data_IF_530865138062
#
_entry.id   IF_530865138062
#
_cell.length_a   1.000
_cell.length_b   1.000
_cell.length_c   1.000
_cell.angle_alpha   90.00
_cell.angle_beta   90.00
_cell.angle_gamma   90.00
#
_symmetry.space_group_name_H-M   'P 1'
#
loop_
_entity.id
_entity.type
_entity.pdbx_description
1 polymer ?
#
# COMPACT_ATOMS: atom_id res chain seq x y z
N UNK A 1 -20.29 -11.60 -7.10
CA UNK A 1 -18.92 -11.68 -7.27
C UNK A 1 -18.63 -10.17 -8.03
N UNK A 2 -18.12 -9.62 -6.97
CA UNK A 2 -17.60 -8.49 -7.94
C UNK A 2 -15.66 -8.78 -8.37
N UNK A 3 -15.75 -8.26 -9.82
CA UNK A 3 -14.98 -9.15 -10.74
C UNK A 3 -14.21 -7.65 -9.94
N UNK A 4 -12.99 -8.21 -9.37
CA UNK A 4 -12.01 -6.70 -8.71
C UNK A 4 -11.45 -6.19 -10.46
N UNK A 5 -12.24 -5.32 -11.10
CA UNK A 5 -12.05 -4.93 -12.15
C UNK A 5 -11.22 -4.32 -12.51
N UNK A 6 -9.70 -3.83 -12.01
CA UNK A 6 -8.74 -3.20 -11.98
C UNK A 6 -7.64 -3.47 -10.60
N UNK A 7 -6.97 -4.17 -11.08
CA UNK A 7 -4.94 -4.34 -10.53
C UNK A 7 -4.55 -2.75 -10.83
N UNK A 8 -4.22 -2.39 -9.73
CA UNK A 8 -3.48 -1.42 -10.06
C UNK A 8 -2.48 -1.71 -11.09
N UNK A 9 -1.93 -0.70 -12.02
CA UNK A 9 -1.18 -1.37 -13.33
C UNK A 9 0.22 -0.96 -12.21
N UNK A 10 0.62 -0.40 -11.59
CA UNK A 10 2.12 -0.64 -10.97
C UNK A 10 2.13 -2.14 -10.19
N UNK A 11 1.04 -2.74 -9.77
CA UNK A 11 1.17 -4.30 -9.29
C UNK A 11 1.09 -4.85 -10.21
N UNK A 12 0.50 -4.92 -11.99
CA UNK A 12 0.66 -5.81 -13.02
C UNK A 12 2.34 -6.16 -13.35
N UNK A 13 2.64 -5.22 -13.51
CA UNK A 13 4.22 -5.18 -14.02
C UNK A 13 5.26 -6.43 -12.74
N UNK A 14 4.37 -5.74 -11.46
CA UNK A 14 5.63 -7.04 -10.07
C UNK A 14 5.50 -8.23 -10.56
N UNK A 15 4.15 -8.67 -11.04
CA UNK A 15 3.83 -9.91 -11.66
C UNK A 15 4.38 -10.68 -13.17
N UNK A 16 3.99 -9.55 -13.90
CA UNK A 16 4.45 -9.20 -15.42
C UNK A 16 5.88 -10.26 -15.38
N UNK A 17 7.17 -8.87 -14.25
CA UNK A 17 8.68 -9.33 -13.79
C UNK A 17 8.67 -10.73 -13.37
N UNK A 18 8.40 -11.38 -12.68
CA UNK A 18 7.97 -12.19 -11.99
C UNK A 18 7.63 -13.47 -12.75
N UNK A 19 6.33 -13.44 -13.67
CA UNK A 19 6.29 -14.84 -14.43
C UNK A 19 6.85 -14.82 -15.47
N UNK A 20 8.11 -13.38 -16.11
CA UNK A 20 8.89 -14.43 -16.90
C UNK A 20 10.67 -13.86 -16.75
N UNK A 21 10.28 -14.47 -15.65
CA UNK A 21 11.85 -14.60 -14.75
C UNK A 21 12.70 -12.94 -14.18
N UNK A 22 12.20 -11.89 -15.10
CA UNK A 22 12.87 -10.87 -14.10
C UNK A 22 13.17 -10.58 -12.55
N UNK A 23 13.57 -10.07 -12.22
CA UNK A 23 13.19 -9.68 -10.63
C UNK A 23 12.19 -8.69 -9.95
N UNK A 24 11.63 -9.44 -9.97
CA UNK A 24 10.21 -8.46 -9.18
C UNK A 24 10.37 -7.74 -8.04
N UNK A 25 11.98 -7.88 -7.34
CA UNK A 25 11.70 -7.32 -6.10
C UNK A 25 11.94 -5.43 -6.66
N UNK A 26 12.73 -5.54 -7.48
CA UNK A 26 12.89 -4.35 -7.83
C UNK A 26 11.69 -3.43 -8.64
N UNK A 27 10.58 -4.03 -9.34
CA UNK A 27 9.56 -3.69 -9.71
C UNK A 27 8.49 -3.35 -8.14
N UNK A 28 8.31 -4.11 -7.16
CA UNK A 28 7.93 -3.97 -6.04
C UNK A 28 8.69 -2.42 -4.98
N UNK A 29 9.67 -2.58 -5.15
CA UNK A 29 10.34 -1.21 -4.66
C UNK A 29 10.32 -0.05 -5.42
N UNK A 30 10.26 -0.03 -6.38
CA UNK A 30 10.05 1.15 -6.95
C UNK A 30 7.97 1.34 -6.99
N UNK A 31 7.22 0.35 -6.82
CA UNK A 31 5.93 0.69 -6.61
C UNK A 31 6.00 1.32 -5.03
N UNK A 32 6.66 1.03 -4.00
CA UNK A 32 6.82 1.37 -2.78
C UNK A 32 7.06 3.03 -2.68
N UNK A 33 8.50 3.30 -3.70
CA UNK A 33 9.02 4.20 -3.42
C UNK A 33 8.17 5.51 -4.12
N UNK A 34 7.64 5.12 -5.45
CA UNK A 34 6.41 5.90 -6.07
C UNK A 34 4.90 6.32 -5.46
N UNK A 35 4.41 5.34 -4.43
CA UNK A 35 3.73 5.63 -3.29
C UNK A 35 3.87 6.88 -2.28
N UNK A 36 5.37 6.63 -1.90
CA UNK A 36 6.05 7.62 -0.76
C UNK A 36 6.30 8.84 -1.67
N UNK A 37 6.94 8.62 -2.85
CA UNK A 37 6.65 10.21 -3.99
C UNK A 37 5.54 10.81 -4.15
N UNK A 38 4.42 10.35 -4.09
CA UNK A 38 3.17 10.72 -4.57
C UNK A 38 2.51 11.57 -2.59
N UNK A 39 2.86 10.56 -2.07
CA UNK A 39 2.01 11.47 -0.44
C UNK A 39 3.32 12.74 -0.37
N UNK A 40 4.50 13.01 -0.81
CA UNK A 40 5.50 13.92 -0.47
C UNK A 40 4.91 15.25 -1.23
N UNK A 41 4.98 14.43 -2.71
CA UNK A 41 4.57 15.60 -4.01
C UNK A 41 3.65 16.30 -3.87
N UNK A 42 1.86 15.63 -3.19
CA UNK A 42 0.78 16.33 -3.01
C UNK A 42 0.99 17.74 -1.66
N UNK A 43 2.37 17.54 -1.02
CA UNK A 43 2.54 18.81 -0.39
C UNK A 43 3.09 19.89 -0.92
N UNK A 44 3.96 19.30 -2.15
CA UNK A 44 4.52 20.19 -2.93
C UNK A 44 3.19 21.18 -3.92
N UNK A 45 2.88 20.36 -4.68
CA UNK A 45 1.57 20.82 -5.10
C UNK A 45 0.54 21.67 -4.37
N UNK A 46 0.65 21.78 -2.99
CA UNK A 46 -0.54 22.69 -2.04
C UNK A 46 0.59 23.69 -1.70
N UNK A 47 1.68 23.44 -1.85
CA UNK A 47 2.47 24.72 -1.32
C UNK A 47 2.98 26.00 -2.76
N UNK A 48 2.90 25.08 -3.99
CA UNK A 48 2.81 25.83 -5.50
C UNK A 48 1.13 26.20 -5.94
N UNK A 49 0.16 26.21 -5.21
CA UNK A 49 -1.27 26.39 -5.25
C UNK A 49 -1.62 27.67 -4.54
N UNK A 50 -0.38 27.85 -3.47
CA UNK A 50 -1.09 28.66 -2.68
C UNK A 50 -1.55 28.23 -1.54
N UNK A 51 -2.05 27.25 -0.84
CA UNK A 51 -2.97 26.59 0.06
C UNK A 51 -1.77 26.39 1.37
N UNK A 52 -0.67 26.25 0.99
CA UNK A 52 0.56 26.35 2.27
C UNK A 52 1.50 27.21 2.36
N UNK A 53 1.93 28.06 3.17
CA UNK A 53 3.38 28.99 3.48
C UNK A 53 4.31 28.20 2.42
N UNK A 54 5.55 28.99 1.57
CA UNK A 54 6.82 28.21 1.22
C UNK A 54 7.19 28.28 2.81
N UNK A 55 8.94 27.59 2.44
CA UNK A 55 9.61 27.76 3.15
C UNK A 55 10.50 29.23 3.20
N UNK A 56 10.64 29.79 2.51
CA UNK A 56 11.18 31.45 2.58
C UNK A 56 10.22 31.96 3.02
N UNK A 57 8.66 32.13 2.86
CA UNK A 57 7.68 32.65 3.82
C UNK A 57 7.82 32.53 4.80
N UNK A 58 7.45 31.50 5.44
CA UNK A 58 7.83 30.99 6.72
C UNK A 58 9.00 31.64 7.71
N UNK A 59 10.46 31.18 6.95
CA UNK A 59 11.35 31.84 7.45
C UNK A 59 11.22 33.55 7.80
N UNK A 60 10.85 34.28 6.68
CA UNK A 60 10.92 35.78 6.87
C UNK A 60 10.00 36.02 7.96
N UNK A 61 8.46 35.03 7.98
CA UNK A 61 7.58 35.17 9.47
C UNK A 61 8.61 35.02 10.63
N UNK A 62 9.52 33.65 10.57
CA UNK A 62 9.87 33.55 11.93
C UNK A 62 10.76 34.33 12.34
N UNK A 63 11.65 35.36 11.25
CA UNK A 63 12.48 36.47 11.85
C UNK A 63 11.49 37.65 12.33
N UNK A 64 10.79 37.75 11.98
CA UNK A 64 9.30 38.76 12.36
C UNK A 64 9.12 38.78 13.66
N UNK A 65 8.52 37.59 14.30
CA UNK A 65 8.36 37.22 15.02
C UNK A 65 9.37 37.12 16.17
N UNK A 66 10.04 36.47 15.63
CA UNK A 66 11.86 36.59 17.10
C UNK A 66 12.19 38.04 17.25
N UNK A 67 11.81 38.85 16.01
CA UNK A 67 11.85 40.55 17.24
C UNK A 67 10.62 41.16 17.56
N UNK A 68 9.42 40.70 17.37
CA UNK A 68 8.66 40.51 18.43
C UNK A 68 8.49 40.19 19.67
N UNK A 69 8.79 38.92 20.13
CA UNK A 69 9.14 38.07 21.03
C UNK A 69 10.27 39.08 21.98
N UNK A 70 11.47 39.30 20.88
CA UNK A 70 12.42 40.62 22.12
C UNK A 70 11.90 41.66 22.59
N UNK A 71 11.55 41.97 21.66
CA UNK A 71 10.51 43.44 21.79
C UNK A 71 9.44 43.25 23.29
N UNK A 72 8.43 42.43 22.73
CA UNK A 72 7.52 41.94 24.26
C UNK A 72 8.64 41.16 25.23
N UNK A 73 9.54 41.13 25.46
CA UNK A 73 10.25 40.25 26.39
C UNK A 73 11.22 41.60 26.85
N UNK A 74 11.54 42.55 26.26
CA UNK A 74 12.00 43.68 27.18
C UNK A 74 10.69 44.82 27.44
N UNK A 75 9.71 44.44 27.04
CA UNK A 75 8.62 45.69 27.76
C UNK A 75 8.49 44.93 29.12
N UNK A 76 8.23 43.11 28.97
CA UNK A 76 7.84 42.61 30.22
C UNK A 76 9.23 42.85 31.79
N UNK A 77 10.16 42.99 30.86
CA UNK A 77 11.38 43.09 32.41
C UNK A 77 11.58 44.57 32.17
N UNK A 78 11.32 45.87 31.61
CA UNK A 78 11.08 47.03 32.28
C UNK A 78 10.08 47.22 33.10
N UNK A 79 8.73 46.42 33.13
CA UNK A 79 8.26 46.99 34.10
C UNK A 79 8.28 46.34 35.34
N UNK A 80 8.17 47.73 35.91
CA UNK A 80 8.75 47.28 37.68
C UNK A 80 7.42 47.60 38.61
N UNK A 81 6.92 46.63 39.08
CA UNK A 81 6.16 46.17 39.93
C UNK A 81 6.62 46.20 41.45
N UNK A 82 5.75 46.59 42.34
CA UNK A 82 6.66 46.21 43.73
C UNK A 82 7.22 45.41 44.06
N UNK A 83 7.94 44.69 45.09
CA UNK A 83 9.00 43.64 45.18
C UNK A 83 7.92 42.55 45.73
N UNK A 84 7.11 43.05 46.51
CA UNK A 84 6.46 41.85 47.23
C UNK A 84 5.11 41.22 46.24
N UNK A 85 4.84 41.55 44.76
CA UNK A 85 4.19 41.21 43.57
C UNK A 85 5.07 40.74 43.10
N UNK A 86 6.34 41.07 43.18
CA UNK A 86 6.96 39.89 41.86
C UNK A 86 7.49 38.68 42.44
N UNK A 87 6.79 37.94 43.73
CA UNK A 87 7.22 36.54 43.93
C UNK A 87 5.94 35.84 43.64
N UNK A 88 4.91 36.47 44.35
CA UNK A 88 3.59 35.94 43.92
C UNK A 88 2.99 36.09 42.14
N UNK A 89 3.79 37.01 41.43
CA UNK A 89 3.96 36.72 40.13
C UNK A 89 4.50 35.98 39.59
N UNK A 90 5.99 35.63 40.19
CA UNK A 90 6.98 34.62 39.76
C UNK A 90 6.38 33.15 40.11
N UNK A 91 5.71 32.90 41.42
CA UNK A 91 4.73 31.52 41.47
C UNK A 91 3.46 31.71 40.44
N UNK A 92 2.47 32.84 39.90
CA UNK A 92 1.66 32.58 39.51
C UNK A 92 2.09 31.90 37.60
N UNK A 93 3.47 32.55 37.42
CA UNK A 93 4.22 32.43 35.88
C UNK A 93 4.31 30.86 36.05
N UNK A 94 5.42 30.37 37.02
CA UNK A 94 5.56 28.68 37.14
C UNK A 94 3.97 27.85 37.21
N UNK A 95 3.26 28.44 37.67
CA UNK A 95 2.03 27.68 37.95
C UNK A 95 1.13 27.37 36.64
N UNK A 96 1.73 28.93 35.83
CA UNK A 96 1.16 28.94 34.00
C UNK A 96 1.45 27.93 33.49
N UNK A 97 2.88 28.11 33.02
CA UNK A 97 3.54 26.89 32.63
C UNK A 97 4.11 25.46 33.08
N UNK A 98 3.70 25.10 34.17
CA UNK A 98 3.39 23.76 34.53
C UNK A 98 1.76 23.38 34.30
N UNK A 99 0.79 24.31 34.21
CA UNK A 99 -0.37 23.63 33.49
C UNK A 99 -0.51 23.65 32.02
N UNK A 100 -0.11 24.90 31.52
CA UNK A 100 0.26 24.22 29.89
C UNK A 100 1.22 23.38 29.82
N UNK A 101 2.27 22.69 30.22
CA UNK A 101 2.90 21.37 30.37
C UNK A 101 2.00 19.92 30.23
N UNK A 102 1.59 20.33 31.61
CA UNK A 102 0.48 19.23 32.22
C UNK A 102 -0.99 18.91 30.90
N UNK A 103 -0.78 19.69 30.56
CA UNK A 103 -2.81 20.10 29.52
C UNK A 103 -2.10 19.32 28.13
N UNK A 104 -0.52 19.90 27.92
CA UNK A 104 -0.03 19.52 26.66
C UNK A 104 0.32 17.99 26.53
N UNK A 105 0.85 17.61 28.01
CA UNK A 105 1.01 15.80 28.25
C UNK A 105 -0.13 15.19 28.02
N UNK A 106 -1.25 16.17 28.58
CA UNK A 106 -2.47 15.10 28.79
C UNK A 106 -3.45 15.04 27.02
N UNK A 107 -2.88 15.79 25.80
CA UNK A 107 -3.42 16.19 25.16
C UNK A 107 -2.74 14.78 24.19
N UNK A 108 -1.32 14.62 24.26
CA UNK A 108 -0.53 14.19 23.69
C UNK A 108 -0.89 12.50 24.25
N UNK A 109 -1.28 12.57 25.51
CA UNK A 109 -1.14 10.59 26.29
C UNK A 109 -2.84 10.76 25.50
N UNK A 110 -3.84 11.43 25.37
CA UNK A 110 -5.15 11.37 24.90
C UNK A 110 -5.36 10.87 23.40
N UNK A 111 -4.25 11.72 22.85
CA UNK A 111 -4.49 11.02 21.17
C UNK A 111 -4.04 9.23 21.45
N UNK A 112 -2.47 8.87 22.03
CA UNK A 112 -2.08 7.64 22.07
C UNK A 112 -2.84 6.57 23.14
N UNK A 113 -3.93 7.26 24.02
CA UNK A 113 -4.93 6.16 24.26
C UNK A 113 -5.96 5.94 23.39
N UNK A 114 -6.18 6.70 22.49
CA UNK A 114 -6.99 7.12 21.36
C UNK A 114 -6.58 6.20 20.33
N UNK A 115 -5.33 5.72 20.38
CA UNK A 115 -4.56 5.37 19.07
C UNK A 115 -4.44 3.58 19.81
N UNK A 116 -4.18 3.95 20.88
CA UNK A 116 -4.08 2.22 21.43
C UNK A 116 -5.66 1.73 21.58
N UNK A 117 -6.95 2.09 21.67
CA UNK A 117 -7.82 1.91 21.53
C UNK A 117 -8.07 1.47 20.27
N UNK A 118 -8.24 2.28 19.19
CA UNK A 118 -8.23 1.88 17.55
C UNK A 118 -7.43 0.48 17.74
N UNK A 119 -6.06 0.27 18.08
CA UNK A 119 -5.38 -0.93 17.92
C UNK A 119 -5.54 -1.74 18.72
N UNK A 120 -6.82 -2.16 19.50
CA UNK A 120 -7.41 -3.05 20.19
C UNK A 120 -9.28 -3.51 19.44
N UNK A 121 -9.88 -2.47 18.96
CA UNK A 121 -10.87 -2.76 18.04
C UNK A 121 -10.09 -3.27 16.88
N UNK A 122 -9.36 -3.24 16.20
CA UNK A 122 -9.01 -3.71 14.70
C UNK A 122 -8.22 -5.34 14.74
N UNK A 123 -7.93 -5.15 15.79
CA UNK A 123 -7.40 -7.09 16.56
C UNK A 123 -8.22 -8.03 16.32
N UNK A 124 -8.89 -8.64 15.43
CA UNK A 124 -9.13 -9.79 15.12
C UNK A 124 -8.07 -11.25 14.93
N UNK A 125 -8.32 -12.25 15.88
CA UNK A 125 -7.45 -13.55 15.35
C UNK A 125 -8.05 -13.48 14.03
N UNK A 126 -6.52 -14.40 13.16
CA UNK A 126 -6.76 -14.88 12.07
C UNK A 126 -8.04 -15.99 12.15
N UNK A 127 -8.93 -16.71 11.53
CA UNK A 127 -10.15 -17.31 11.72
C UNK A 127 -9.17 -18.44 11.36
N UNK A 128 -8.73 -19.36 12.15
CA UNK A 128 -8.24 -20.50 11.98
C UNK A 128 -8.62 -21.40 10.96
N UNK A 129 -10.02 -21.90 11.45
CA UNK A 129 -11.35 -22.40 10.99
C UNK A 129 -10.97 -22.16 9.21
N UNK A 130 -10.74 -21.06 9.09
CA UNK A 130 -10.86 -20.89 7.38
C UNK A 130 -9.64 -21.01 6.82
N UNK A 131 -8.70 -20.98 7.68
CA UNK A 131 -7.17 -21.40 6.85
C UNK A 131 -7.12 -23.19 7.01
N UNK A 132 -7.76 -24.06 7.58
CA UNK A 132 -7.86 -25.16 7.77
C UNK A 132 -8.29 -25.78 6.95
N UNK A 133 -10.33 -24.85 6.72
CA UNK A 133 -11.07 -25.29 5.40
C UNK A 133 -10.17 -24.69 3.99
N UNK A 134 -9.74 -23.60 3.69
CA UNK A 134 -9.09 -23.81 2.49
C UNK A 134 -8.40 -24.85 1.76
N UNK A 135 -7.38 -24.74 2.95
CA UNK A 135 -6.34 -25.97 2.55
C UNK A 135 -7.12 -27.69 2.44
N UNK A 136 -7.82 -27.83 3.08
CA UNK A 136 -9.19 -28.91 3.08
C UNK A 136 -9.55 -28.95 1.80
N UNK A 137 -10.37 -28.25 1.58
CA UNK A 137 -11.20 -27.61 0.40
C UNK A 137 -9.79 -27.40 -1.19
N UNK A 138 -8.77 -27.56 -0.86
CA UNK A 138 -7.59 -27.84 -1.98
C UNK A 138 -6.89 -29.24 -2.37
N UNK A 139 -7.36 -30.05 -1.30
CA UNK A 139 -7.10 -31.54 -1.45
C UNK A 139 -5.44 -31.55 -1.02
N UNK A 140 -4.57 -31.29 -0.14
CA UNK A 140 -3.36 -30.96 0.61
C UNK A 140 -3.22 -31.90 1.63
N UNK A 141 -2.98 -32.71 1.91
CA UNK A 141 -2.43 -33.31 3.45
C UNK A 141 -1.66 -33.29 3.60
N UNK A 142 -1.80 -31.94 4.55
CA UNK A 142 -0.06 -31.39 5.48
C UNK A 142 0.72 -32.67 5.95
N UNK A 143 1.71 -33.18 5.69
CA UNK A 143 2.87 -33.82 6.27
C UNK A 143 2.57 -33.65 7.87
N UNK A 144 2.53 -34.59 8.90
CA UNK A 144 2.04 -34.26 10.50
C UNK A 144 2.84 -32.97 11.15
N UNK A 145 4.20 -32.82 10.30
CA UNK A 145 5.12 -32.25 10.56
C UNK A 145 4.93 -30.83 10.59
N UNK A 146 4.19 -30.17 9.20
CA UNK A 146 3.69 -28.98 8.83
C UNK A 146 2.53 -28.32 9.29
N UNK A 147 1.35 -29.21 9.48
CA UNK A 147 0.59 -29.02 10.64
C UNK A 147 0.80 -28.74 12.24
N UNK A 148 1.87 -29.51 12.58
CA UNK A 148 2.28 -28.95 14.22
C UNK A 148 3.01 -27.46 13.53
N UNK A 149 3.79 -27.46 12.44
CA UNK A 149 4.43 -25.64 12.62
C UNK A 149 3.59 -24.95 12.43
N UNK A 150 2.29 -25.03 11.60
CA UNK A 150 1.19 -24.03 11.42
C UNK A 150 0.32 -24.12 12.57
N UNK A 151 0.42 -25.17 13.94
CA UNK A 151 -0.38 -24.77 15.04
C UNK A 151 0.47 -24.50 15.83
N UNK A 152 2.02 -24.47 15.67
CA UNK A 152 2.90 -23.62 17.24
C UNK A 152 3.12 -22.40 16.21
N UNK A 153 2.95 -21.85 14.90
CA UNK A 153 2.85 -20.52 14.24
C UNK A 153 1.46 -19.99 14.84
N UNK A 154 0.41 -20.56 14.75
CA UNK A 154 -0.38 -19.62 15.41
C UNK A 154 -1.01 -20.14 17.03
N UNK A 155 -0.30 -20.61 18.00
CA UNK A 155 -0.35 -20.84 19.10
C UNK A 155 0.80 -19.59 19.50
N UNK A 156 1.32 -19.31 18.55
CA UNK A 156 2.43 -18.23 18.66
C UNK A 156 1.87 -16.61 18.44
N UNK A 157 0.95 -16.68 17.64
CA UNK A 157 0.66 -15.67 16.85
C UNK A 157 -0.73 -14.96 17.46
N UNK A 158 -0.99 -16.28 18.67
CA UNK A 158 -2.22 -16.27 19.84
C UNK A 158 -1.75 -15.83 20.49
N UNK A 159 -0.41 -16.41 21.11
CA UNK A 159 0.11 -15.60 22.19
C UNK A 159 0.68 -14.54 21.98
N UNK A 160 1.15 -14.09 20.60
CA UNK A 160 1.39 -13.02 20.46
C UNK A 160 0.32 -11.55 20.80
N UNK A 161 -0.51 -11.83 20.17
CA UNK A 161 -2.15 -11.14 20.27
C UNK A 161 -2.42 -11.13 21.70
N UNK A 162 -2.79 -12.14 22.22
CA UNK A 162 -2.94 -12.39 24.14
C UNK A 162 -1.90 -11.15 24.80
N UNK A 163 -0.24 -11.57 24.34
CA UNK A 163 0.82 -10.59 25.09
C UNK A 163 0.55 -9.39 24.85
N UNK A 164 0.21 -8.88 23.71
CA UNK A 164 0.48 -7.71 22.94
C UNK A 164 -1.41 -6.48 23.33
N UNK A 165 -2.59 -7.51 23.64
CA UNK A 165 -3.55 -7.38 23.97
C UNK A 165 -3.12 -6.62 25.65
N UNK A 166 -2.97 -7.79 26.22
CA UNK A 166 -2.30 -7.35 27.72
C UNK A 166 -1.62 -6.16 27.84
N UNK A 167 -0.89 -5.81 26.98
CA UNK A 167 0.34 -5.03 27.20
C UNK A 167 -0.21 -3.37 26.67
N UNK A 168 -1.56 -3.48 25.60
CA UNK A 168 -2.00 -2.48 25.36
C UNK A 168 -2.80 -1.73 26.36
N UNK A 169 -3.85 -2.69 27.50
CA UNK A 169 -4.71 -2.58 28.29
C UNK A 169 -4.11 -2.33 29.11
N UNK A 170 -2.68 -2.63 30.13
CA UNK A 170 -1.97 -2.73 30.85
C UNK A 170 -1.45 -1.11 30.83
N UNK A 171 -0.84 -0.64 29.54
CA UNK A 171 -0.25 0.78 28.87
C UNK A 171 -1.57 1.44 29.26
N UNK A 172 -3.07 1.44 28.77
CA UNK A 172 -4.18 1.99 29.00
C UNK A 172 -4.25 2.47 30.01
N UNK A 173 -4.53 1.77 31.26
CA UNK A 173 -4.61 1.90 32.48
C UNK A 173 -3.79 2.91 32.88
N UNK A 174 -2.32 2.46 32.69
CA UNK A 174 -0.95 3.94 33.40
C UNK A 174 -1.50 5.21 32.58
N UNK A 175 -1.55 4.75 31.28
CA UNK A 175 -1.93 6.40 31.06
C UNK A 175 -3.15 7.23 30.95
N UNK A 176 -4.14 6.47 31.87
CA UNK A 176 -5.12 7.08 32.44
C UNK A 176 -5.23 7.32 33.55
N UNK A 177 -4.53 6.41 34.53
CA UNK A 177 -4.06 6.68 35.73
C UNK A 177 -3.17 8.16 36.10
N UNK A 178 -1.54 7.90 34.61
CA UNK A 178 -1.56 9.32 34.53
C UNK A 178 -1.89 10.55 34.17
N UNK A 179 -3.17 10.74 33.33
CA UNK A 179 -4.09 11.60 32.69
C UNK A 179 -4.71 11.89 34.08
N UNK A 180 -5.56 10.91 34.84
CA UNK A 180 -6.32 11.69 35.68
C UNK A 180 -5.52 12.12 37.23
N UNK A 181 -4.06 11.35 37.64
CA UNK A 181 -3.35 12.08 38.24
C UNK A 181 -3.03 13.66 37.94
N UNK A 182 -2.30 14.16 36.43
CA UNK A 182 -2.35 15.21 36.31
C UNK A 182 -3.56 16.45 36.16
N UNK A 183 -5.11 16.07 36.16
CA UNK A 183 -5.96 16.41 35.49
C UNK A 183 -6.62 16.88 37.47
N UNK A 184 -5.88 16.34 38.80
CA UNK A 184 -6.08 16.19 39.59
C UNK A 184 -5.01 17.89 40.21
N UNK A 185 -3.90 17.60 39.41
CA UNK A 185 -2.40 18.52 39.60
C UNK A 185 -3.30 20.00 38.74
N UNK A 186 -3.67 19.77 37.60
CA UNK A 186 -4.23 20.74 36.85
C UNK A 186 -4.82 21.88 37.67
N UNK A 187 -6.21 20.48 38.19
CA UNK A 187 -7.30 21.59 39.52
C UNK A 187 -6.74 22.41 40.13
N UNK A 188 -5.73 21.86 40.57
CA UNK A 188 -4.83 22.29 41.96
C UNK A 188 -4.06 23.50 41.90
N UNK A 189 -2.97 23.89 40.75
CA UNK A 189 -2.40 24.97 39.69
C UNK A 189 -3.40 25.77 39.50
N UNK A 190 -4.35 25.56 39.11
CA UNK A 190 -5.65 26.23 38.32
C UNK A 190 -6.04 27.19 40.55
N UNK A 191 -6.17 26.73 40.93
CA UNK A 191 -6.91 27.15 42.62
C UNK A 191 -5.50 28.09 42.84
N UNK A 192 -4.64 27.22 42.89
CA UNK A 192 -3.64 28.40 43.64
C UNK A 192 -3.19 29.41 42.50
N UNK A 193 -3.17 29.66 41.21
CA UNK A 193 -3.30 30.29 40.41
C UNK A 193 -4.48 31.58 40.51
N UNK A 194 -5.84 30.87 40.46
CA UNK A 194 -6.88 32.18 41.23
C UNK A 194 -6.35 32.67 42.13
N UNK A 195 -6.06 32.12 43.56
CA UNK A 195 -5.78 32.55 44.30
C UNK A 195 -4.74 33.87 44.38
N UNK A 196 -3.69 33.69 43.66
CA UNK A 196 -2.27 34.87 43.38
C UNK A 196 -3.07 35.56 42.14
N UNK A 197 -4.16 35.32 41.21
CA UNK A 197 -4.50 36.49 40.37
C UNK A 197 -5.84 37.49 41.50
N UNK A 198 -6.02 36.57 42.12
CA UNK A 198 -7.14 37.53 43.25
C UNK A 198 -6.50 38.52 44.00
N UNK A 199 -4.89 38.63 44.31
CA UNK A 199 -4.21 39.34 45.02
C UNK A 199 -3.49 40.20 44.23
N UNK A 200 -3.18 39.60 43.12
CA UNK A 200 -2.84 40.64 41.98
C UNK A 200 -3.67 41.28 41.65
N UNK A 201 -4.97 41.43 41.66
CA UNK A 201 -5.87 42.08 40.56
C UNK A 201 -6.48 43.26 41.67
N UNK A 202 -5.61 43.84 42.74
CA UNK A 202 -6.30 44.82 43.50
C UNK A 202 -5.37 45.80 43.32
N UNK A 203 -4.84 46.08 42.36
CA UNK A 203 -3.96 47.40 41.89
C UNK A 203 -3.98 47.30 40.26
N UNK A 204 -4.57 47.72 39.33
CA UNK A 204 -5.05 47.80 37.85
C UNK A 204 -3.49 47.82 37.16
N UNK A 205 -2.23 48.01 37.47
CA UNK A 205 -0.85 48.02 36.99
C UNK A 205 -0.92 46.39 36.58
N UNK A 206 -1.49 45.84 37.23
CA UNK A 206 -1.16 43.96 36.81
C UNK A 206 -2.15 43.45 36.07
N UNK A 207 -3.08 43.90 35.63
CA UNK A 207 -4.05 43.42 34.36
C UNK A 207 -3.13 43.88 33.18
N UNK A 208 -2.96 45.32 33.16
CA UNK A 208 -1.90 45.54 32.31
C UNK A 208 -0.57 44.76 31.59
N UNK A 209 0.21 44.31 32.63
CA UNK A 209 0.98 43.53 33.10
C UNK A 209 0.91 42.12 32.27
N UNK A 210 -0.80 41.29 32.72
CA UNK A 210 -1.26 39.83 32.98
C UNK A 210 -1.46 40.30 30.86
N UNK A 211 -1.77 41.11 30.61
CA UNK A 211 -2.56 41.36 29.42
C UNK A 211 -0.88 40.98 28.13
N UNK A 212 -0.31 42.48 28.82
CA UNK A 212 1.33 42.11 27.77
C UNK A 212 1.97 40.19 27.84
N UNK A 213 2.12 40.09 29.08
CA UNK A 213 2.04 38.49 29.49
C UNK A 213 1.07 37.74 28.24
N UNK A 214 -0.06 37.67 28.55
CA UNK A 214 -0.70 36.99 27.52
C UNK A 214 -0.54 36.58 25.57
N UNK A 215 -0.40 38.50 25.52
CA UNK A 215 0.46 38.48 24.08
C UNK A 215 1.74 38.21 23.89
N UNK A 216 2.64 38.48 24.93
CA UNK A 216 4.24 37.68 24.70
C UNK A 216 3.92 36.02 24.82
N UNK A 217 3.02 35.06 25.31
CA UNK A 217 2.63 33.58 25.01
C UNK A 217 2.09 33.25 24.00
N UNK A 218 1.25 34.51 23.61
CA UNK A 218 0.69 33.89 22.10
C UNK A 218 1.41 34.33 20.82
N UNK A 219 2.75 35.11 20.54
CA UNK A 219 3.61 35.44 19.89
C UNK A 219 4.57 34.49 19.99
N UNK A 220 4.97 33.76 21.37
CA UNK A 220 5.89 32.72 21.52
C UNK A 220 5.44 31.27 20.73
N UNK A 221 4.26 30.94 21.18
CA UNK A 221 2.96 30.04 20.77
C UNK A 221 3.18 30.11 18.67
N UNK A 222 2.96 31.03 18.35
CA UNK A 222 3.18 31.34 17.21
C UNK A 222 4.19 31.34 15.89
N UNK A 223 5.11 31.37 17.03
CA UNK A 223 6.74 31.32 16.83
C UNK A 223 7.01 29.90 16.78
N UNK A 224 6.74 29.24 17.77
CA UNK A 224 6.86 27.50 17.83
C UNK A 224 6.18 26.80 17.28
N UNK A 225 4.82 27.35 16.21
CA UNK A 225 4.49 26.83 15.28
C UNK A 225 5.05 26.78 14.25
N UNK A 226 5.65 27.91 14.03
CA UNK A 226 5.99 28.29 12.59
C UNK A 226 7.74 27.78 12.58
N UNK A 227 8.45 27.52 13.38
CA UNK A 227 9.66 26.79 14.02
C UNK A 227 9.20 24.69 13.46
N UNK A 228 8.29 24.43 14.26
CA UNK A 228 7.57 23.04 13.34
C UNK A 228 7.67 22.99 12.10
N UNK A 229 6.60 23.84 11.61
CA UNK A 229 6.22 23.91 10.18
C UNK A 229 7.65 23.88 9.17
N UNK A 230 8.60 25.29 9.66
CA UNK A 230 10.01 24.77 8.93
C UNK A 230 10.62 23.41 8.92
N UNK A 231 10.59 23.10 9.88
CA UNK A 231 11.32 21.83 10.39
C UNK A 231 10.64 20.37 9.54
N UNK A 232 9.68 20.65 9.33
CA UNK A 232 8.67 19.58 8.85
C UNK A 232 8.61 19.75 7.16
N UNK A 233 9.04 20.76 6.69
CA UNK A 233 9.03 21.27 5.51
C UNK A 233 10.44 20.70 4.59
N UNK A 234 11.61 20.96 5.58
CA UNK A 234 12.79 20.53 5.38
C UNK A 234 13.30 18.86 5.61
N UNK A 235 12.11 18.58 6.01
CA UNK A 235 12.68 16.63 6.52
C UNK A 235 11.74 16.16 5.56
N UNK A 236 10.64 16.67 5.22
CA UNK A 236 9.92 16.28 3.57
C UNK A 236 11.18 16.48 2.66
N UNK A 237 11.24 18.16 2.43
CA UNK A 237 12.39 17.85 1.21
C UNK A 237 13.86 17.52 1.08
N UNK A 238 14.23 16.56 2.44
CA UNK A 238 15.50 15.59 2.55
C UNK A 238 14.71 14.45 2.09
N UNK A 239 14.12 13.87 2.87
CA UNK A 239 13.02 12.67 2.07
C UNK A 239 13.20 12.07 0.69
N UNK A 240 12.48 13.99 0.29
CA UNK A 240 12.38 13.49 -1.21
C UNK A 240 14.15 13.16 -1.82
N UNK A 241 14.60 14.10 -1.57
CA UNK A 241 15.95 14.16 -2.50
C UNK A 241 16.63 12.51 -2.38
N UNK A 242 16.48 12.51 -0.72
CA UNK A 242 16.83 10.54 -0.65
C UNK A 242 15.77 9.48 -1.66
N UNK A 243 14.81 9.98 -1.54
CA UNK A 243 13.98 8.45 -2.28
C UNK A 243 14.37 8.77 -4.24
N UNK A 244 14.46 10.29 -4.43
CA UNK A 244 14.99 10.07 -5.59
C UNK A 244 16.48 9.59 -6.17
N UNK A 245 17.80 9.16 -4.79
CA UNK A 245 18.38 8.89 -4.98
C UNK A 245 18.39 7.42 -4.94
N UNK A 246 17.59 7.12 -4.72
CA UNK A 246 17.54 5.36 -3.84
C UNK A 246 16.68 4.89 -5.77
N UNK A 247 16.22 5.77 -6.07
CA UNK A 247 15.00 5.31 -7.68
C UNK A 247 16.07 5.28 -8.52
N UNK A 248 17.09 6.33 -8.72
CA UNK A 248 18.66 6.27 -9.62
C UNK A 248 19.54 5.08 -9.28
N UNK A 249 19.63 4.71 -8.08
CA UNK A 249 20.95 3.07 -7.85
C UNK A 249 19.68 1.96 -8.08
N UNK A 250 18.45 2.13 -7.74
CA UNK A 250 17.16 1.53 -7.89
C UNK A 250 17.41 1.25 -9.77
N UNK A 251 17.56 2.42 -10.75
CA UNK A 251 17.47 2.03 -12.11
C UNK A 251 18.54 1.49 -12.75
N UNK A 252 19.61 1.80 -11.94
CA UNK A 252 20.98 1.05 -12.26
C UNK A 252 20.88 -0.60 -11.94
N UNK A 253 20.56 -0.95 -11.24
CA UNK A 253 20.11 -2.08 -10.44
C UNK A 253 19.31 -3.22 -11.47
N UNK A 254 17.86 -2.51 -11.65
CA UNK A 254 17.48 -3.43 -12.65
C UNK A 254 17.81 -3.19 -14.03
N UNK A 255 18.67 -2.02 -14.49
CA UNK A 255 19.32 -2.22 -15.56
C UNK A 255 20.25 -3.33 -16.13
N UNK A 256 20.95 -3.76 -15.26
CA UNK A 256 22.27 -4.84 -15.49
C UNK A 256 21.16 -6.21 -15.14
N UNK A 257 20.32 -5.94 -14.20
CA UNK A 257 19.15 -7.78 -13.98
C UNK A 257 18.81 -8.11 -15.26
N UNK A 258 18.35 -6.79 -16.25
CA UNK A 258 17.38 -6.68 -17.71
C UNK A 258 18.40 -7.32 -18.76
N UNK A 259 19.68 -7.07 -18.64
CA UNK A 259 20.48 -7.47 -19.32
C UNK A 259 21.10 -8.78 -19.02
N UNK A 260 21.11 -9.13 -18.08
CA UNK A 260 21.53 -10.49 -17.55
C UNK A 260 20.68 -11.32 -17.54
N UNK A 261 19.12 -11.05 -17.64
CA UNK A 261 18.45 -11.81 -17.90
C UNK A 261 17.88 -12.13 -19.80
N UNK A 262 18.50 -11.28 -20.48
CA UNK A 262 18.34 -11.15 -21.75
C UNK A 262 17.44 -12.23 -22.21
N UNK A 263 18.54 -13.43 -22.63
CA UNK A 263 17.96 -15.18 -23.13
C UNK A 263 16.22 -15.39 -22.36
N UNK A 264 16.06 -14.55 -21.25
CA UNK A 264 14.85 -14.85 -20.45
C UNK A 264 13.68 -14.48 -20.91
N UNK A 265 14.27 -13.11 -20.87
CA UNK A 265 12.57 -12.47 -21.82
C UNK A 265 12.57 -11.84 -23.11
N UNK A 266 13.44 -12.54 -23.79
CA UNK A 266 13.64 -12.82 -25.42
C UNK A 266 12.91 -14.08 -25.58
N UNK A 267 12.98 -15.01 -24.87
CA UNK A 267 12.23 -16.47 -24.97
C UNK A 267 10.77 -16.37 -24.92
N UNK A 268 10.68 -15.46 -23.84
CA UNK A 268 8.98 -14.68 -23.58
C UNK A 268 8.34 -13.80 -24.72
N UNK A 269 9.30 -12.96 -24.84
CA UNK A 269 8.85 -12.04 -26.68
C UNK A 269 8.33 -13.45 -27.55
N UNK A 270 9.64 -14.61 -28.22
CA UNK A 270 9.50 -15.30 -28.62
C UNK A 270 8.33 -15.85 -28.99
N UNK A 271 7.90 -16.83 -27.45
CA UNK A 271 6.37 -17.47 -27.39
C UNK A 271 5.39 -16.63 -27.28
N UNK A 272 5.47 -15.17 -27.24
CA UNK A 272 4.33 -14.88 -27.49
C UNK A 272 4.36 -14.61 -29.00
N UNK A 273 4.82 -13.55 -29.44
CA UNK A 273 5.05 -13.49 -30.88
C UNK A 273 4.39 -14.91 -31.82
N UNK A 274 5.34 -15.64 -31.59
CA UNK A 274 5.28 -17.19 -32.15
C UNK A 274 3.63 -17.66 -32.08
N UNK A 275 2.87 -17.48 -30.97
CA UNK A 275 1.64 -17.70 -30.79
C UNK A 275 0.61 -17.06 -31.44
N UNK A 276 0.92 -15.77 -31.40
CA UNK A 276 0.31 -14.84 -32.18
C UNK A 276 0.51 -14.89 -33.51
N UNK A 277 1.21 -14.97 -34.06
CA UNK A 277 1.84 -15.17 -35.69
C UNK A 277 0.89 -16.72 -36.26
N UNK A 278 1.10 -17.47 -35.48
CA UNK A 278 0.21 -18.79 -35.80
C UNK A 278 -1.25 -18.49 -35.94
N UNK A 279 -2.16 -17.08 -34.92
CA UNK A 279 -3.11 -16.99 -35.40
C UNK A 279 -3.65 -16.32 -36.18
N UNK A 280 -2.70 -15.04 -36.41
CA UNK A 280 -3.38 -13.71 -36.96
C UNK A 280 -2.48 -14.23 -38.86
N UNK A 281 -1.35 -14.59 -38.44
CA UNK A 281 -0.66 -14.74 -39.74
C UNK A 281 0.50 -13.52 -39.73
N UNK A 282 0.28 -12.58 -38.31
CA UNK A 282 1.46 -11.68 -37.97
C UNK A 282 2.22 -11.78 -36.62
N UNK A 283 3.11 -11.57 -36.16
CA UNK A 283 3.75 -11.44 -35.11
C UNK A 283 2.94 -10.88 -34.18
N UNK A 284 2.87 -10.78 -32.84
CA UNK A 284 2.75 -10.07 -32.14
C UNK A 284 3.50 -8.90 -31.87
N UNK A 285 2.74 -8.66 -30.84
CA UNK A 285 4.06 -7.43 -29.92
C UNK A 285 4.05 -7.45 -28.55
N UNK A 286 5.04 -8.43 -27.97
CA UNK A 286 5.48 -8.15 -26.26
C UNK A 286 6.55 -7.11 -26.26
N UNK A 287 6.70 -6.10 -25.67
CA UNK A 287 7.29 -5.04 -25.38
C UNK A 287 7.62 -4.71 -23.60
N UNK A 288 8.80 -5.06 -23.69
CA UNK A 288 9.58 -4.98 -22.17
C UNK A 288 10.16 -3.94 -21.84
N UNK A 289 9.96 -2.79 -21.68
CA UNK A 289 10.78 -1.36 -20.54
C UNK A 289 11.04 -1.16 -19.79
N UNK A 290 12.40 -0.57 -19.74
CA UNK A 290 12.71 -0.09 -18.23
C UNK A 290 12.32 1.75 -18.55
N UNK A 291 11.78 1.54 -17.19
CA UNK A 291 11.38 3.41 -17.29
C UNK A 291 11.98 3.86 -15.87
N UNK A 292 11.33 5.94 -15.58
CA UNK A 292 11.52 5.95 -15.00
C UNK A 292 10.68 5.53 -13.32
N UNK A 293 9.92 4.84 -14.02
CA UNK A 293 8.38 3.52 -12.63
C UNK A 293 8.80 2.49 -12.81
N UNK A 294 10.20 2.03 -13.41
CA UNK A 294 10.16 0.74 -13.16
C UNK A 294 10.25 -0.07 -14.83
N UNK A 295 10.19 -1.33 -14.70
CA UNK A 295 9.85 -2.31 -16.06
C UNK A 295 7.73 -1.89 -16.17
N UNK A 296 8.01 -2.33 -17.89
CA UNK A 296 6.39 -1.93 -18.34
C UNK A 296 6.77 -2.94 -18.90
N UNK A 297 5.36 -3.26 -19.18
CA UNK A 297 4.92 -4.34 -20.24
C UNK A 297 3.82 -4.10 -20.61
N UNK A 298 4.08 -4.30 -22.04
CA UNK A 298 2.46 -4.12 -23.26
C UNK A 298 2.60 -4.92 -24.35
N UNK A 299 1.62 -5.66 -24.66
CA UNK A 299 0.95 -6.66 -25.32
C UNK A 299 -0.32 -5.86 -26.26
N UNK A 300 0.29 -6.58 -27.42
CA UNK A 300 -0.68 -6.09 -28.83
C UNK A 300 -0.60 -7.06 -29.83
N UNK A 301 -1.39 -7.02 -30.98
CA UNK A 301 -1.56 -8.12 -31.65
C UNK A 301 -1.73 -6.83 -32.93
N UNK A 302 -0.98 -6.42 -33.90
CA UNK A 302 -1.28 -5.38 -35.31
C UNK A 302 -2.21 -6.00 -36.02
N UNK A 303 -2.79 -4.84 -36.23
CA UNK A 303 -4.51 -5.05 -37.04
C UNK A 303 -5.18 -5.50 -36.70
N UNK A 304 -5.20 -5.92 -35.35
CA UNK A 304 -6.59 -6.36 -34.71
C UNK A 304 -7.62 -5.15 -33.99
N UNK A 305 -8.47 -5.39 -34.75
CA UNK A 305 -10.23 -4.23 -34.03
C UNK A 305 -11.55 -5.41 -33.98
N UNK A 306 -11.72 -5.46 -32.51
CA UNK A 306 -12.39 -6.60 -31.89
C UNK A 306 -12.55 -7.17 -30.81
N UNK A 307 -13.46 -7.75 -30.09
CA UNK A 307 -13.47 -8.06 -28.70
C UNK A 307 -12.98 -9.19 -28.65
N UNK A 308 -12.64 -10.53 -29.98
CA UNK A 308 -12.04 -11.59 -29.92
C UNK A 308 -10.79 -11.26 -30.14
N UNK A 309 -10.21 -10.05 -30.53
CA UNK A 309 -8.45 -9.64 -30.78
C UNK A 309 -8.58 -9.83 -29.36
N UNK A 310 -8.86 -8.94 -27.98
CA UNK A 310 -9.13 -9.16 -26.95
C UNK A 310 -8.82 -10.37 -26.00
N UNK A 311 -9.41 -11.46 -26.42
CA UNK A 311 -9.66 -12.68 -25.84
C UNK A 311 -8.17 -13.46 -26.38
N UNK A 312 -8.25 -13.24 -27.75
CA UNK A 312 -6.62 -13.99 -28.03
C UNK A 312 -5.62 -13.74 -27.33
N UNK A 313 -5.26 -12.23 -26.98
CA UNK A 313 -4.14 -11.58 -26.46
C UNK A 313 -3.81 -11.99 -25.31
N UNK A 314 -5.37 -12.51 -24.51
CA UNK A 314 -5.24 -12.91 -23.54
C UNK A 314 -4.80 -14.50 -23.19
N UNK A 315 -5.34 -15.23 -24.41
CA UNK A 315 -4.76 -16.52 -24.59
C UNK A 315 -3.36 -16.80 -25.11
N UNK A 316 -2.79 -15.71 -26.01
CA UNK A 316 -1.74 -16.01 -26.15
C UNK A 316 -0.75 -15.32 -25.10
N UNK A 317 -0.77 -14.56 -24.39
CA UNK A 317 -0.52 -14.17 -23.20
C UNK A 317 -0.16 -15.34 -22.11
N UNK A 318 -0.79 -15.76 -21.61
CA UNK A 318 -1.51 -17.00 -20.72
C UNK A 318 -0.96 -18.25 -21.16
N UNK A 319 -0.62 -18.65 -22.54
CA UNK A 319 0.17 -19.25 -23.23
C UNK A 319 1.64 -19.11 -22.67
N UNK A 320 2.01 -17.76 -23.15
CA UNK A 320 3.45 -17.69 -22.66
C UNK A 320 4.07 -17.45 -21.74
N UNK A 321 3.01 -17.29 -20.31
CA UNK A 321 3.67 -17.43 -19.47
C UNK A 321 3.24 -19.00 -18.90
N UNK A 322 2.45 -19.84 -18.95
CA UNK A 322 2.76 -21.32 -18.76
C UNK A 322 3.85 -21.89 -19.02
N UNK A 323 4.17 -21.98 -20.48
CA UNK A 323 5.32 -22.17 -20.76
C UNK A 323 6.79 -21.34 -20.16
N UNK A 324 6.87 -20.48 -19.81
CA UNK A 324 8.24 -19.25 -19.29
C UNK A 324 7.94 -20.42 -17.55
N UNK A 325 6.90 -20.44 -17.05
CA UNK A 325 6.81 -21.49 -15.76
C UNK A 325 7.36 -22.75 -15.96
N UNK A 326 7.63 -23.29 -17.04
CA UNK A 326 7.98 -24.85 -17.65
C UNK A 326 9.40 -24.03 -17.51
N UNK A 327 9.68 -23.36 -18.34
CA UNK A 327 11.32 -23.12 -18.26
C UNK A 327 12.33 -22.55 -16.92
N UNK A 328 11.30 -21.77 -16.37
CA UNK A 328 11.72 -21.01 -15.26
C UNK A 328 12.32 -22.61 -14.15
N UNK A 329 11.59 -23.91 -14.24
CA UNK A 329 11.41 -24.44 -13.55
C UNK A 329 10.54 -24.62 -12.12
N UNK A 330 9.32 -23.76 -12.41
CA UNK A 330 8.23 -23.22 -11.49
C UNK A 330 7.69 -24.20 -11.79
N UNK A 331 7.21 -25.34 -10.93
CA UNK A 331 5.95 -26.55 -10.96
C UNK A 331 4.60 -26.11 -11.15
N UNK A 332 4.34 -24.99 -12.30
CA UNK A 332 2.99 -24.96 -12.65
C UNK A 332 2.64 -25.46 -13.60
N UNK A 333 1.95 -26.57 -13.55
CA UNK A 333 1.88 -27.94 -14.94
C UNK A 333 0.56 -27.44 -15.55
N UNK A 334 -0.06 -26.85 -15.60
CA UNK A 334 -1.32 -26.67 -15.91
C UNK A 334 -1.68 -25.25 -16.43
N UNK A 335 -2.68 -25.08 -17.47
CA UNK A 335 -3.27 -24.24 -17.55
C UNK A 335 -5.19 -23.90 -17.77
N UNK A 336 -5.79 -23.53 -17.65
CA UNK A 336 -7.57 -23.53 -17.90
C UNK A 336 -7.81 -22.16 -18.49
N UNK A 337 -9.07 -22.41 -19.53
CA UNK A 337 -9.49 -21.26 -19.79
C UNK A 337 -11.03 -22.38 -20.15
N UNK A 338 -12.05 -20.97 -19.87
CA UNK A 338 -13.16 -21.00 -20.40
C UNK A 338 -13.82 -20.87 -21.34
N UNK A 339 -15.10 -21.13 -21.55
CA UNK A 339 -15.25 -21.10 -23.18
C UNK A 339 -15.17 -19.36 -23.22
N UNK A 340 -15.93 -18.86 -22.67
CA UNK A 340 -15.56 -17.10 -22.72
C UNK A 340 -14.67 -16.65 -23.75
N UNK A 341 -13.46 -17.90 -23.37
CA UNK A 341 -11.93 -17.27 -24.30
C UNK A 341 -12.00 -17.03 -25.64
N UNK A 342 -13.39 -18.01 -25.84
CA UNK A 342 -13.46 -18.36 -27.57
C UNK A 342 -14.71 -17.64 -27.92
N UNK A 343 -15.52 -17.11 -27.40
CA UNK A 343 -16.78 -16.60 -28.01
C UNK A 343 -16.75 -15.40 -28.29
N UNK A 344 -17.20 -14.96 -29.51
CA UNK A 344 -17.28 -14.39 -30.61
C UNK A 344 -15.63 -13.90 -31.42
N UNK A 345 -14.87 -15.23 -30.99
CA UNK A 345 -14.13 -15.01 -32.18
C UNK A 345 -14.11 -16.27 -33.17
N UNK A 346 -13.36 -15.76 -34.21
CA UNK A 346 -13.37 -16.39 -35.76
C UNK A 346 -13.02 -17.57 -35.48
N UNK A 347 -13.74 -18.60 -35.90
CA UNK A 347 -13.48 -20.41 -35.93
C UNK A 347 -11.90 -21.04 -36.52
N UNK A 348 -11.57 -20.01 -37.58
CA UNK A 348 -10.00 -20.19 -37.74
C UNK A 348 -9.02 -20.20 -36.76
N UNK A 349 -9.11 -18.88 -36.07
CA UNK A 349 -8.52 -18.29 -35.11
C UNK A 349 -8.88 -19.48 -33.67
N UNK A 350 -10.27 -19.36 -33.75
CA UNK A 350 -9.77 -20.86 -32.33
C UNK A 350 -9.53 -22.54 -33.09
N UNK A 351 -9.31 -22.99 -34.09
CA UNK A 351 -9.20 -23.73 -34.29
C UNK A 351 -7.64 -23.90 -34.14
N UNK A 352 -7.05 -22.89 -34.60
CA UNK A 352 -5.33 -22.38 -34.87
C UNK A 352 -4.66 -22.39 -33.13
N UNK A 353 -5.79 -21.55 -32.21
CA UNK A 353 -5.30 -21.43 -31.07
C UNK A 353 -5.12 -22.74 -29.98
N UNK A 354 -6.35 -23.96 -30.49
CA UNK A 354 -6.62 -25.09 -29.86
C UNK A 354 -5.02 -25.59 -30.02
N UNK A 355 -4.65 -25.54 -31.41
CA UNK A 355 -3.55 -26.62 -32.28
C UNK A 355 -2.19 -26.00 -31.45
N UNK A 356 -2.24 -24.87 -31.31
CA UNK A 356 -1.25 -23.93 -30.74
C UNK A 356 -0.70 -24.57 -29.42
N UNK A 357 -1.96 -24.44 -28.83
CA UNK A 357 -2.01 -25.07 -26.90
C UNK A 357 -1.58 -26.40 -27.01
N UNK A 358 -2.07 -27.31 -27.72
CA UNK A 358 -1.84 -28.77 -28.39
C UNK A 358 -0.27 -29.11 -28.00
N UNK A 359 0.44 -28.54 -29.16
CA UNK A 359 1.62 -28.79 -29.36
C UNK A 359 2.49 -27.81 -28.34
N UNK A 360 1.90 -26.74 -27.56
CA UNK A 360 3.15 -26.08 -27.02
C UNK A 360 2.80 -26.81 -25.37
N UNK A 361 1.69 -27.66 -25.07
CA UNK A 361 1.48 -28.48 -23.77
C UNK A 361 2.11 -29.83 -24.25
N UNK A 362 2.61 -30.44 -25.46
CA UNK A 362 3.59 -31.18 -25.38
C UNK A 362 5.06 -30.79 -25.42
N UNK A 363 5.10 -29.51 -26.11
CA UNK A 363 6.34 -29.16 -25.97
C UNK A 363 7.51 -29.01 -24.71
N UNK A 364 6.31 -28.11 -23.92
CA UNK A 364 6.60 -27.83 -22.76
C UNK A 364 6.69 -28.29 -21.34
N UNK A 365 5.81 -29.89 -21.41
CA UNK A 365 5.97 -30.77 -20.45
C UNK A 365 4.49 -29.74 -19.46
N UNK A 366 2.92 -29.26 -19.87
CA UNK A 366 2.07 -28.86 -19.29
C UNK A 366 0.82 -29.37 -19.38
N UNK A 367 -0.43 -29.34 -18.62
CA UNK A 367 -1.38 -29.75 -19.55
C UNK A 367 -2.36 -28.43 -19.79
N UNK A 368 -3.18 -28.50 -20.77
CA UNK A 368 -4.01 -27.44 -20.95
C UNK A 368 -5.46 -28.16 -20.86
N UNK A 369 -5.78 -27.25 -20.33
CA UNK A 369 -7.67 -27.55 -19.87
C UNK A 369 -8.32 -26.22 -20.79
N UNK A 370 -9.18 -27.22 -21.20
CA UNK A 370 -10.34 -25.54 -22.07
C UNK A 370 -11.84 -26.46 -21.59
N UNK A 371 -12.75 -25.61 -21.67
CA UNK A 371 -14.13 -25.74 -21.60
C UNK A 371 -14.50 -25.04 -22.88
N UNK A 372 -14.96 -26.04 -23.65
CA UNK A 372 -16.05 -25.36 -24.99
C UNK A 372 -17.22 -26.02 -25.43
N UNK A 373 -18.25 -24.67 -25.71
CA UNK A 373 -19.50 -25.42 -26.53
C UNK A 373 -19.18 -26.23 -27.48
N UNK A 374 -20.16 -26.87 -27.62
CA UNK A 374 -20.03 -28.31 -28.91
C UNK A 374 -20.56 -27.55 -30.25
N UNK A 375 -21.48 -26.48 -30.52
CA UNK A 375 -21.39 -25.61 -31.26
C UNK A 375 -20.41 -24.70 -31.70
N UNK A 376 -19.64 -24.42 -30.83
CA UNK A 376 -18.14 -23.23 -31.28
C UNK A 376 -17.02 -23.84 -31.31
N UNK A 377 -17.28 -25.54 -31.59
CA UNK A 377 -15.63 -26.43 -32.05
C UNK A 377 -15.54 -26.24 -33.50
N UNK A 378 -14.53 -25.54 -33.69
CA UNK A 378 -14.40 -25.09 -35.21
C UNK A 378 -13.72 -26.55 -36.20
N UNK A 379 -14.33 -28.07 -36.32
CA UNK A 379 -13.86 -28.60 -36.66
C UNK A 379 -13.43 -28.96 -38.41
N UNK A 380 -14.38 -27.77 -39.05
CA UNK A 380 -13.61 -27.60 -40.65
C UNK A 380 -12.12 -26.92 -40.58
N UNK A 381 -12.44 -26.55 -40.17
CA UNK A 381 -10.75 -25.30 -39.92
C UNK A 381 -9.26 -25.49 -39.57
N UNK A 382 -9.55 -27.20 -38.64
CA UNK A 382 -8.34 -27.66 -38.12
C UNK A 382 -7.36 -28.37 -39.09
N UNK A 383 -6.27 -28.59 -39.10
CA UNK A 383 -5.41 -28.88 -39.80
C UNK A 383 -5.81 -30.47 -40.12
N UNK A 384 -5.04 -30.76 -41.74
CA UNK A 384 -5.38 -32.17 -41.38
C UNK A 384 -4.24 -33.01 -40.66
N UNK A 385 -4.83 -33.53 -39.82
CA UNK A 385 -4.35 -34.77 -39.32
C UNK A 385 -4.74 -34.47 -37.48
N UNK A 386 -4.69 -33.60 -37.34
CA UNK A 386 -5.42 -32.48 -35.59
C UNK A 386 -6.97 -33.39 -35.39
N UNK A 387 -6.88 -34.48 -34.40
CA UNK A 387 -8.14 -35.43 -34.20
C UNK A 387 -8.39 -34.14 -32.91
N UNK A 388 -9.46 -33.09 -32.94
CA UNK A 388 -10.09 -33.46 -31.49
C UNK A 388 -10.93 -33.79 -30.47
N UNK A 389 -11.24 -35.31 -30.83
CA UNK A 389 -12.38 -35.85 -30.43
C UNK A 389 -11.65 -36.78 -29.59
N UNK A 390 -10.12 -36.97 -29.89
CA UNK A 390 -9.21 -37.42 -29.01
C UNK A 390 -8.81 -36.81 -27.50
N UNK A 391 -9.05 -35.48 -27.40
CA UNK A 391 -8.44 -34.80 -26.68
C UNK A 391 -9.77 -34.12 -25.95
N UNK A 392 -11.07 -35.13 -26.15
CA UNK A 392 -12.27 -34.92 -25.08
C UNK A 392 -12.30 -36.01 -23.79
N UNK A 393 -11.82 -35.10 -22.93
CA UNK A 393 -12.20 -36.33 -21.72
C UNK A 393 -13.77 -35.88 -20.91
N UNK A 394 -14.26 -35.18 -20.92
CA UNK A 394 -15.99 -35.14 -20.46
C UNK A 394 -16.34 -34.27 -21.37
N UNK A 395 -18.02 -34.87 -21.32
CA UNK A 395 -19.02 -34.34 -22.40
C UNK A 395 -19.88 -34.02 -21.40
N UNK A 396 -20.54 -32.80 -21.09
CA UNK A 396 -21.55 -32.21 -20.16
C UNK A 396 -22.79 -31.87 -21.43
N UNK A 397 -23.82 -32.41 -20.53
CA UNK A 397 -25.34 -31.96 -21.14
C UNK A 397 -26.38 -31.34 -20.33
N UNK A 398 -27.00 -31.09 -20.34
CA UNK A 398 -28.27 -30.48 -19.25
C UNK A 398 -29.74 -31.18 -19.82
N UNK A 399 -29.83 -32.82 -20.97
CA UNK A 399 -30.39 -33.63 -21.10
C UNK A 399 -30.96 -34.74 -19.69
N UNK A 400 -29.80 -34.81 -18.89
CA UNK A 400 -30.26 -35.57 -17.37
C UNK A 400 -29.02 -35.37 -16.88
N UNK A 401 -29.49 -35.78 -14.91
CA UNK A 401 -28.49 -35.38 -14.44
C UNK A 401 -27.18 -35.86 -14.23
N UNK A 402 -27.10 -36.80 -14.96
CA UNK A 402 -25.49 -37.44 -15.26
C UNK A 402 -24.66 -36.83 -16.28
N UNK A 403 -25.91 -35.98 -16.99
CA UNK A 403 -24.83 -35.04 -17.60
C UNK A 403 -24.85 -33.38 -17.09
N UNK A 404 -24.79 -33.45 -16.07
CA UNK A 404 -24.46 -32.08 -15.32
C UNK A 404 -22.90 -31.97 -14.66
N UNK A 405 -22.39 -30.79 -14.74
CA UNK A 405 -21.18 -31.09 -13.82
C UNK A 405 -21.40 -31.69 -12.74
N UNK A 406 -22.00 -30.97 -11.84
CA UNK A 406 -22.27 -31.43 -10.30
C UNK A 406 -23.37 -32.39 -9.77
N UNK A 407 -24.19 -32.93 -11.11
CA UNK A 407 -24.88 -34.05 -10.91
C UNK A 407 -26.34 -33.64 -10.29
N UNK A 408 -26.32 -31.99 -10.00
CA UNK A 408 -27.66 -31.04 -9.86
C UNK A 408 -28.19 -30.53 -10.78
N UNK A 409 -29.38 -30.52 -11.50
CA UNK A 409 -30.42 -29.30 -11.74
C UNK A 409 -31.12 -28.52 -11.00
N UNK A 410 -30.05 -27.13 -11.74
CA UNK A 410 -30.87 -25.42 -11.07
C UNK A 410 -31.99 -25.28 -11.42
#
# INVERSE_FOLDING_TARGET
MKFFSSQADNTAHVYNAFFIGLDHKYANKWCELDKQDKVLKALDDAIKAGVHETQGELEARKVELEEELLKSRKILSDFKVHERYKDIQVEANQLTGELHQLANQNVSDGRKLDHYKSAIEDETPPDQVKLEAIYEETGLVFPDSVKRTLQEASAFHIQIIKNRAAFLEAEIVRIKNEMARREALIKTFNEKRSACMEVLNTHGALEEYSRLQEEHTKIKEKFEQILNKIEDIRDKTKKRKEIKSVKLELDKEATIDYEEKRELWEQAIRLFNDTAKALYGVPGEFVIDISDKGYRFNVDIPGGRGGGIGKMKIFCYDLMVICMQQILGRNIDFLVHDSIIYEGVDERQIAHAIEQAAAKAEEYDFQYIMTINSDMVPYEDFHEGFNFDEHIKLRLSDDDESGSLLGLRF
#
